data_IF_543404540383
#
_entry.id   IF_543404540383
#
_cell.length_a   1.000
_cell.length_b   1.000
_cell.length_c   1.000
_cell.angle_alpha   90.00
_cell.angle_beta   90.00
_cell.angle_gamma   90.00
#
_symmetry.space_group_name_H-M   'P 1'
#
loop_
_entity.id
_entity.type
_entity.pdbx_description
1 polymer ?
#
# COMPACT_ATOMS: atom_id res chain seq x y z
N UNK A 1 7.02 15.06 11.48
CA UNK A 1 6.28 14.02 10.17
C UNK A 1 7.43 13.17 9.88
N UNK A 2 6.68 11.97 9.66
CA UNK A 2 7.55 10.63 8.38
C UNK A 2 7.11 10.35 7.11
N UNK A 3 8.47 10.47 6.78
CA UNK A 3 8.67 10.01 5.18
C UNK A 3 9.38 9.46 4.75
N UNK A 4 9.06 8.15 3.99
CA UNK A 4 9.54 7.07 3.32
C UNK A 4 9.70 7.28 2.13
N UNK A 5 11.22 6.99 1.57
CA UNK A 5 12.11 6.86 0.61
C UNK A 5 12.23 4.99 0.09
N UNK A 6 11.42 4.43 -0.84
CA UNK A 6 12.07 3.60 -1.24
C UNK A 6 13.26 3.24 -2.19
N UNK A 7 14.38 3.01 -2.13
CA UNK A 7 15.19 3.05 -2.85
C UNK A 7 16.01 1.32 -3.77
N UNK A 8 16.15 1.25 -4.87
CA UNK A 8 17.00 -0.46 -5.23
C UNK A 8 18.17 -0.48 -4.62
N UNK A 9 18.21 -1.40 -4.15
CA UNK A 9 20.05 -2.14 -3.63
C UNK A 9 19.98 -3.04 -4.66
N UNK A 10 21.66 -3.16 -4.66
CA UNK A 10 22.52 -4.01 -5.16
C UNK A 10 23.35 -4.97 -4.31
N UNK A 11 22.77 -5.99 -3.68
CA UNK A 11 23.70 -6.74 -2.26
C UNK A 11 24.99 -7.72 -3.63
N UNK A 12 25.75 -7.61 -3.08
CA UNK A 12 26.53 -8.85 -3.58
C UNK A 12 26.14 -10.58 -2.66
N UNK A 13 26.71 -11.14 -3.07
CA UNK A 13 26.44 -12.62 -2.65
C UNK A 13 26.30 -12.94 -1.28
N UNK A 14 27.45 -12.24 -0.68
CA UNK A 14 27.91 -12.27 0.48
C UNK A 14 26.59 -11.29 1.15
N UNK A 15 26.35 -10.27 1.01
CA UNK A 15 25.63 -9.31 1.62
C UNK A 15 24.41 -10.06 1.39
N UNK A 16 23.82 -10.46 0.38
CA UNK A 16 22.30 -11.15 0.25
C UNK A 16 22.05 -12.79 1.18
N UNK A 17 23.33 -13.15 1.27
CA UNK A 17 23.14 -14.51 1.98
C UNK A 17 23.30 -13.83 4.01
N UNK A 18 23.39 -12.64 4.32
CA UNK A 18 23.34 -11.79 5.07
C UNK A 18 22.00 -11.45 5.74
N UNK A 19 21.85 -10.86 4.78
CA UNK A 19 20.64 -10.09 3.81
C UNK A 19 19.15 -11.31 4.38
N UNK A 20 19.30 -12.20 3.95
CA UNK A 20 18.15 -13.46 4.04
C UNK A 20 18.49 -14.49 5.42
N UNK A 21 19.71 -14.21 5.96
CA UNK A 21 20.27 -14.77 7.85
C UNK A 21 19.02 -13.94 8.06
N UNK A 22 19.31 -12.54 8.23
CA UNK A 22 18.84 -11.55 9.17
C UNK A 22 16.88 -11.42 8.55
N UNK A 23 16.46 -12.09 7.77
CA UNK A 23 15.33 -11.90 7.43
C UNK A 23 15.00 -13.43 8.07
N UNK A 24 15.63 -14.23 8.05
CA UNK A 24 15.46 -16.02 8.70
C UNK A 24 15.21 -15.73 10.33
N UNK A 25 15.72 -15.13 10.62
CA UNK A 25 16.17 -15.04 12.29
C UNK A 25 15.38 -13.79 12.51
N UNK A 26 14.67 -13.05 12.41
CA UNK A 26 13.46 -12.13 12.07
C UNK A 26 12.15 -13.04 12.39
N UNK A 27 12.12 -13.78 11.72
CA UNK A 27 11.00 -14.68 11.59
C UNK A 27 11.00 -15.91 12.90
N UNK A 28 12.44 -15.81 13.32
CA UNK A 28 12.29 -17.46 13.59
C UNK A 28 12.00 -16.52 15.38
N UNK A 29 12.26 -15.27 15.78
CA UNK A 29 12.26 -14.57 16.63
C UNK A 29 11.02 -14.22 16.70
N UNK A 30 9.99 -14.11 15.95
CA UNK A 30 8.75 -13.45 15.90
C UNK A 30 8.01 -14.30 16.45
N UNK A 31 8.06 -15.59 15.73
CA UNK A 31 7.13 -17.11 16.04
C UNK A 31 7.67 -17.64 17.22
N UNK A 32 8.36 -17.90 17.33
CA UNK A 32 9.16 -18.61 19.08
C UNK A 32 8.56 -17.45 20.15
N UNK A 33 9.07 -16.31 19.95
CA UNK A 33 8.27 -15.16 21.12
C UNK A 33 6.78 -15.87 21.39
N UNK A 34 6.09 -15.74 19.86
CA UNK A 34 4.77 -15.80 19.77
C UNK A 34 4.25 -17.38 20.46
N UNK A 35 4.87 -18.25 20.26
CA UNK A 35 4.63 -19.83 20.96
C UNK A 35 4.88 -19.05 22.13
N UNK A 36 5.52 -19.03 22.72
CA UNK A 36 6.23 -18.89 24.43
C UNK A 36 5.29 -17.61 24.88
N UNK A 37 4.81 -16.64 24.20
CA UNK A 37 3.27 -16.00 25.13
C UNK A 37 2.41 -17.12 24.86
N UNK A 38 2.34 -17.19 24.14
CA UNK A 38 0.45 -18.76 23.71
C UNK A 38 0.53 -19.58 24.73
N UNK A 39 2.07 -20.32 25.51
CA UNK A 39 2.28 -21.33 26.06
C UNK A 39 2.16 -20.72 27.44
N UNK A 40 2.66 -19.81 27.95
CA UNK A 40 3.02 -18.87 28.51
C UNK A 40 1.39 -18.54 29.75
N UNK A 41 0.60 -17.97 28.79
CA UNK A 41 -0.63 -17.54 28.72
C UNK A 41 -1.43 -18.07 29.04
N UNK A 42 -1.32 -19.48 28.33
CA UNK A 42 -2.32 -21.16 28.42
C UNK A 42 -2.42 -21.59 29.92
N UNK A 43 -0.73 -21.32 30.66
CA UNK A 43 -0.76 -21.57 32.39
C UNK A 43 -0.88 -20.57 33.42
N UNK A 44 -0.24 -19.55 33.31
CA UNK A 44 0.31 -18.44 34.27
C UNK A 44 -1.28 -17.59 33.94
N UNK A 45 -2.27 -17.48 33.18
CA UNK A 45 -3.26 -16.28 32.61
C UNK A 45 -2.16 -15.05 32.42
N UNK A 46 -1.41 -14.58 32.37
CA UNK A 46 -0.55 -13.64 32.38
C UNK A 46 0.38 -13.46 30.66
N UNK A 47 0.40 -12.00 30.60
CA UNK A 47 1.25 -11.85 29.56
C UNK A 47 2.98 -11.98 29.89
N UNK A 48 3.45 -12.53 28.93
CA UNK A 48 5.46 -13.07 29.05
C UNK A 48 5.50 -11.89 28.11
N UNK A 49 6.67 -11.17 28.98
CA UNK A 49 7.63 -9.77 29.04
C UNK A 49 8.82 -11.00 28.87
N UNK A 50 9.38 -10.86 27.63
CA UNK A 50 10.55 -11.50 27.01
C UNK A 50 11.36 -10.63 25.76
N UNK A 51 12.51 -10.83 25.92
CA UNK A 51 13.11 -9.67 24.91
C UNK A 51 13.75 -11.12 23.94
N UNK A 52 14.36 -10.47 22.69
CA UNK A 52 15.29 -11.45 21.66
C UNK A 52 16.83 -11.16 22.47
N UNK A 53 17.05 -10.98 23.42
CA UNK A 53 18.25 -11.75 24.11
C UNK A 53 18.21 -12.34 24.74
N UNK A 54 16.95 -12.97 25.46
CA UNK A 54 17.33 -14.05 26.31
C UNK A 54 17.19 -14.99 25.27
N UNK A 55 16.63 -15.13 24.03
CA UNK A 55 16.93 -16.34 22.86
C UNK A 55 18.49 -16.46 22.64
N UNK A 56 19.32 -15.45 22.30
CA UNK A 56 20.87 -15.67 22.20
C UNK A 56 21.52 -16.71 23.09
N UNK A 57 21.13 -16.97 24.59
CA UNK A 57 21.63 -18.04 25.01
C UNK A 57 21.31 -19.49 24.50
N UNK A 58 20.33 -19.46 24.56
CA UNK A 58 19.91 -20.89 23.53
C UNK A 58 19.90 -20.89 21.76
N UNK A 59 19.99 -19.78 21.32
CA UNK A 59 20.05 -20.16 19.86
C UNK A 59 21.32 -19.01 19.41
N UNK A 60 22.73 -19.06 19.62
CA UNK A 60 23.71 -18.84 19.66
C UNK A 60 24.03 -17.55 17.95
N UNK A 61 23.45 -18.37 17.10
CA UNK A 61 23.61 -17.97 15.80
C UNK A 61 22.72 -16.86 15.55
N UNK A 62 22.08 -16.69 16.76
CA UNK A 62 21.53 -15.03 16.22
C UNK A 62 22.08 -13.52 17.02
N UNK A 63 23.74 -14.08 16.86
CA UNK A 63 24.66 -13.10 17.41
C UNK A 63 25.33 -12.85 15.78
N UNK A 64 24.59 -13.77 14.93
CA UNK A 64 25.44 -13.77 14.18
C UNK A 64 24.76 -12.32 13.05
N UNK A 65 23.38 -11.55 13.26
CA UNK A 65 22.59 -11.12 12.34
C UNK A 65 22.69 -9.34 13.04
N UNK A 66 21.91 -8.61 12.84
CA UNK A 66 21.65 -7.02 13.63
C UNK A 66 20.69 -7.23 14.58
N UNK A 67 21.14 -6.86 15.48
CA UNK A 67 20.40 -6.93 17.15
C UNK A 67 19.01 -6.35 17.01
N UNK A 68 18.94 -5.28 16.12
CA UNK A 68 17.87 -4.18 16.26
C UNK A 68 17.21 -4.77 15.41
N UNK A 69 16.86 -5.53 13.98
CA UNK A 69 16.28 -6.51 13.75
C UNK A 69 15.69 -7.28 14.44
N UNK A 70 16.47 -8.16 15.30
CA UNK A 70 15.46 -8.85 16.25
C UNK A 70 14.86 -8.15 16.89
N UNK A 71 14.83 -6.77 17.77
CA UNK A 71 13.77 -6.05 18.73
C UNK A 71 13.15 -5.63 17.72
N UNK A 72 13.37 -5.09 16.58
CA UNK A 72 11.91 -5.48 15.53
C UNK A 72 10.64 -6.08 15.62
N UNK A 73 11.15 -7.23 15.58
CA UNK A 73 10.64 -8.37 14.92
C UNK A 73 9.87 -8.57 16.71
N UNK A 74 10.21 -8.24 17.66
CA UNK A 74 9.59 -7.64 19.03
C UNK A 74 8.59 -7.00 18.73
N UNK A 75 8.91 -5.79 18.48
CA UNK A 75 7.66 -4.32 18.04
C UNK A 75 6.75 -5.10 17.19
N UNK A 76 6.82 -5.49 16.10
CA UNK A 76 5.83 -5.93 15.62
C UNK A 76 5.15 -6.84 15.69
N UNK A 77 5.64 -7.98 17.14
CA UNK A 77 4.95 -8.43 17.37
C UNK A 77 3.94 -7.73 17.94
N UNK A 78 4.05 -6.91 19.48
CA UNK A 78 3.85 -6.29 20.58
C UNK A 78 2.52 -5.15 19.71
N UNK A 79 2.86 -5.22 18.47
CA UNK A 79 1.85 -3.89 17.70
C UNK A 79 0.82 -4.91 17.32
N UNK A 80 0.70 -6.50 16.79
CA UNK A 80 -0.09 -6.96 16.61
C UNK A 80 -1.01 -7.29 17.21
N UNK A 81 -0.51 -7.41 18.82
CA UNK A 81 -1.17 -7.51 20.08
C UNK A 81 -1.95 -6.70 20.46
N UNK A 82 -1.36 -5.35 20.35
CA UNK A 82 -1.99 -4.13 20.40
C UNK A 82 -3.10 -3.89 19.87
N UNK A 83 -3.06 -4.64 18.60
CA UNK A 83 -4.22 -4.23 17.60
C UNK A 83 -5.03 -4.89 17.48
N UNK A 84 -4.68 -6.11 17.76
CA UNK A 84 -5.34 -7.91 18.31
C UNK A 84 -6.51 -6.69 19.21
N UNK A 85 -6.17 -6.60 20.57
CA UNK A 85 -7.13 -6.10 21.75
C UNK A 85 -7.58 -4.63 21.28
N UNK A 86 -7.30 -3.84 20.56
CA UNK A 86 -8.02 -2.73 20.73
C UNK A 86 -9.20 -2.94 19.50
N UNK A 87 -8.80 -3.45 18.29
CA UNK A 87 -9.93 -3.39 16.86
C UNK A 87 -10.66 -4.85 17.11
N UNK A 88 -11.40 -4.76 17.37
CA UNK A 88 -12.79 -6.60 17.40
C UNK A 88 -12.04 -6.89 15.97
N UNK A 89 -12.28 -6.33 14.61
CA UNK A 89 -12.05 -6.70 13.40
C UNK A 89 -10.43 -7.38 12.99
N UNK A 90 -9.73 -6.72 14.01
CA UNK A 90 -8.31 -7.63 13.72
C UNK A 90 -7.90 -9.00 14.89
N UNK A 91 -8.11 -10.05 13.84
CA UNK A 91 -8.09 -11.65 14.17
C UNK A 91 -6.85 -11.87 15.18
N UNK A 92 -6.44 -12.65 15.77
CA UNK A 92 -5.17 -13.14 16.70
C UNK A 92 -3.88 -13.30 15.82
N UNK A 93 -2.18 -12.59 16.24
CA UNK A 93 -1.66 -12.57 15.63
C UNK A 93 -1.15 -14.01 14.91
N UNK A 94 -0.54 -13.95 13.96
CA UNK A 94 -0.50 -15.35 13.51
C UNK A 94 1.09 -15.72 12.81
N UNK A 95 1.52 -16.80 12.81
CA UNK A 95 2.86 -17.57 12.64
C UNK A 95 2.81 -17.31 11.41
N UNK A 96 3.97 -16.34 11.40
CA UNK A 96 5.30 -15.68 9.75
C UNK A 96 5.14 -17.34 9.05
N UNK A 97 5.19 -17.28 8.20
CA UNK A 97 5.76 -18.36 7.04
C UNK A 97 6.79 -18.00 5.82
N UNK A 98 7.51 -18.61 5.47
CA UNK A 98 8.64 -18.25 4.09
C UNK A 98 7.66 -17.84 2.53
N UNK A 99 6.89 -18.88 3.12
CA UNK A 99 5.46 -18.63 1.62
C UNK A 99 4.97 -17.58 1.52
N UNK A 100 4.32 -17.05 3.24
CA UNK A 100 2.79 -16.55 2.66
C UNK A 100 3.36 -14.43 3.23
N UNK A 101 4.96 -14.47 4.01
CA UNK A 101 5.07 -13.68 4.71
C UNK A 101 5.85 -12.86 4.04
N UNK A 102 6.06 -11.46 4.22
CA UNK A 102 6.60 -10.54 3.30
C UNK A 102 8.02 -10.49 3.73
N UNK A 103 9.26 -10.78 2.86
CA UNK A 103 10.65 -11.27 3.07
C UNK A 103 11.01 -9.86 3.48
N UNK A 104 11.29 -9.48 4.74
CA UNK A 104 11.74 -8.12 5.18
C UNK A 104 12.15 -8.51 6.55
N UNK A 105 13.11 -6.94 7.08
CA UNK A 105 13.25 -6.42 8.25
C UNK A 105 13.78 -5.74 8.38
N UNK A 106 13.35 -5.04 9.14
CA UNK A 106 13.91 -3.17 9.83
C UNK A 106 14.69 -3.31 10.73
N UNK A 107 15.59 -2.46 10.74
CA UNK A 107 16.92 -2.26 11.57
C UNK A 107 16.40 -0.35 11.37
N UNK A 108 16.81 -0.03 13.33
CA UNK A 108 16.96 1.21 13.43
C UNK A 108 18.29 2.12 13.44
N UNK A 109 17.81 3.13 12.80
CA UNK A 109 19.16 4.25 12.85
C UNK A 109 19.31 4.41 14.61
N UNK A 110 20.27 4.48 15.01
CA UNK A 110 21.16 4.49 16.31
C UNK A 110 22.77 4.97 16.69
N UNK A 111 23.04 5.98 16.60
CA UNK A 111 24.41 5.85 17.20
C UNK A 111 25.61 5.57 15.54
N UNK A 112 25.07 5.97 14.74
CA UNK A 112 25.62 5.77 13.89
C UNK A 112 25.85 4.52 12.96
N UNK A 113 24.94 3.79 13.15
CA UNK A 113 25.06 2.45 12.64
C UNK A 113 24.67 2.13 11.53
N UNK A 114 24.12 2.70 10.61
CA UNK A 114 23.62 3.26 9.22
C UNK A 114 23.91 4.16 8.74
N UNK A 115 25.09 4.43 7.35
CA UNK A 115 25.48 5.26 6.81
C UNK A 115 24.72 5.15 5.77
N UNK A 116 24.25 6.49 5.41
CA UNK A 116 23.57 6.52 3.88
C UNK A 116 24.34 7.57 3.14
N UNK A 117 25.33 6.96 1.87
CA UNK A 117 25.79 7.70 1.13
C UNK A 117 25.62 8.08 -0.21
N UNK A 118 25.68 8.61 -1.37
CA UNK A 118 25.05 8.58 -2.98
C UNK A 118 25.21 7.74 -2.85
N UNK A 119 25.67 6.72 -3.44
CA UNK A 119 26.08 5.35 -3.72
C UNK A 119 26.23 4.49 -2.67
N UNK A 120 25.97 4.20 -1.71
CA UNK A 120 25.93 3.19 -0.99
C UNK A 120 25.34 3.26 0.35
N UNK A 121 24.93 2.36 0.91
CA UNK A 121 23.91 2.46 1.92
C UNK A 121 25.07 1.12 2.94
N UNK A 122 25.61 1.46 4.18
CA UNK A 122 26.27 0.93 4.97
C UNK A 122 25.25 0.42 5.96
N UNK A 123 25.02 -0.88 6.79
CA UNK A 123 24.09 -1.75 7.26
C UNK A 123 25.19 -2.57 8.48
N UNK A 124 24.04 -2.78 9.71
CA UNK A 124 24.97 -3.47 10.99
C UNK A 124 25.35 -4.91 10.23
N UNK A 125 26.43 -5.49 10.67
CA UNK A 125 26.97 -6.57 10.26
C UNK A 125 27.05 -6.97 8.46
N UNK A 126 27.41 -5.98 8.16
CA UNK A 126 27.92 -6.06 6.46
C UNK A 126 28.52 -5.20 6.08
N UNK A 127 29.21 -5.75 4.76
CA UNK A 127 29.90 -4.14 3.99
C UNK A 127 28.58 -3.34 3.60
N UNK A 128 29.34 -2.29 2.98
CA UNK A 128 28.47 -0.69 2.43
C UNK A 128 28.02 -1.47 0.69
N UNK A 129 26.52 -1.28 1.04
CA UNK A 129 26.24 -2.36 -0.52
C UNK A 129 25.50 -0.88 -1.03
N UNK A 130 25.59 -1.39 -2.57
CA UNK A 130 25.82 -0.08 -3.65
C UNK A 130 23.93 -0.30 -4.10
N UNK A 131 23.85 1.03 -4.11
CA UNK A 131 22.16 1.96 -3.97
C UNK A 131 22.02 2.50 -5.38
N UNK A 132 20.71 2.64 -6.10
CA UNK A 132 20.33 4.06 -6.50
C UNK A 132 19.28 4.98 -6.11
N UNK A 133 19.90 6.08 -5.79
CA UNK A 133 19.28 7.09 -5.07
C UNK A 133 18.89 7.68 -6.60
N UNK A 134 17.15 8.09 -6.40
CA UNK A 134 16.32 7.95 -7.50
C UNK A 134 15.84 9.72 -7.57
N UNK A 135 16.47 10.58 -6.09
CA UNK A 135 15.74 11.75 -5.68
C UNK A 135 17.08 11.89 -4.72
N UNK A 136 17.62 13.81 -4.25
CA UNK A 136 17.79 14.36 -3.29
C UNK A 136 17.06 13.68 -2.26
N UNK A 137 17.92 13.71 -1.17
CA UNK A 137 17.28 13.94 0.58
C UNK A 137 18.11 14.83 1.07
N UNK A 138 16.75 15.46 1.45
CA UNK A 138 17.01 16.74 2.29
C UNK A 138 18.52 16.98 3.34
N UNK A 139 18.76 17.48 3.26
CA UNK A 139 20.16 16.95 4.76
C UNK A 139 19.44 17.13 5.97
N UNK A 140 18.57 18.03 6.33
CA UNK A 140 17.61 18.26 7.69
C UNK A 140 16.61 17.10 7.79
N UNK A 141 16.56 15.89 6.83
CA UNK A 141 16.17 14.86 7.23
C UNK A 141 16.64 13.54 8.17
N UNK A 142 16.67 13.22 8.98
CA UNK A 142 17.09 12.93 10.09
C UNK A 142 16.69 10.88 10.13
N UNK A 143 17.51 10.31 9.33
CA UNK A 143 17.11 8.57 9.66
C UNK A 143 16.80 7.94 10.48
N UNK A 144 15.67 7.74 10.59
CA UNK A 144 14.82 6.78 11.81
C UNK A 144 14.81 5.03 11.72
N UNK A 145 14.83 4.87 10.59
CA UNK A 145 14.89 3.19 10.35
C UNK A 145 14.84 2.90 8.82
N UNK A 146 15.38 1.57 8.64
CA UNK A 146 15.79 0.89 7.35
C UNK A 146 15.36 -0.04 7.07
N UNK A 147 14.31 -0.40 6.45
CA UNK A 147 13.47 -1.70 6.09
C UNK A 147 13.99 -2.30 4.64
N UNK A 148 15.00 -3.42 5.18
CA UNK A 148 15.34 -4.17 3.84
C UNK A 148 14.29 -5.35 3.03
N UNK A 149 13.87 -5.21 2.27
CA UNK A 149 13.26 -6.22 1.49
C UNK A 149 13.38 -7.01 0.43
N UNK A 150 13.24 -8.39 0.18
CA UNK A 150 13.53 -8.86 -0.90
C UNK A 150 12.30 -9.57 -2.11
N UNK A 151 11.84 -8.88 -3.01
CA UNK A 151 10.39 -9.30 -4.09
C UNK A 151 10.61 -10.58 -4.41
N UNK A 152 9.93 -11.20 -4.86
CA UNK A 152 9.43 -12.48 -5.87
C UNK A 152 10.28 -12.86 -6.99
N UNK A 153 10.64 -11.69 -7.34
CA UNK A 153 11.63 -11.28 -8.72
C UNK A 153 12.76 -11.29 -8.43
N UNK A 154 13.42 -11.70 -7.04
CA UNK A 154 14.80 -11.21 -6.36
C UNK A 154 15.64 -9.98 -6.49
N UNK A 155 14.89 -8.85 -6.61
CA UNK A 155 15.20 -7.80 -6.46
C UNK A 155 15.11 -7.52 -4.94
N UNK A 156 16.10 -6.79 -4.56
CA UNK A 156 16.36 -6.00 -2.93
C UNK A 156 15.83 -4.65 -3.17
N UNK A 157 14.97 -3.97 -1.88
CA UNK A 157 14.91 -2.63 -1.58
C UNK A 157 14.83 -2.23 -0.43
N UNK A 158 15.56 -1.14 0.04
CA UNK A 158 15.76 -0.30 1.11
C UNK A 158 14.69 0.18 0.96
N UNK A 159 13.87 0.54 2.38
CA UNK A 159 12.69 1.76 2.66
C UNK A 159 13.53 2.69 3.86
N UNK A 160 13.76 3.70 3.64
CA UNK A 160 14.46 4.53 4.42
C UNK A 160 13.26 5.49 5.09
N UNK A 161 13.19 5.39 6.45
CA UNK A 161 12.36 6.44 7.28
C UNK A 161 13.08 7.06 7.32
N UNK A 162 12.58 8.70 7.24
CA UNK A 162 13.14 9.84 7.89
C UNK A 162 11.92 10.60 8.94
N UNK A 163 12.52 11.26 9.62
CA UNK A 163 11.95 12.19 10.18
C UNK A 163 12.20 13.42 9.47
N UNK A 164 10.92 14.76 9.19
CA UNK A 164 11.29 15.74 8.75
C UNK A 164 10.49 16.55 10.00
N UNK A 165 10.99 17.64 9.55
CA UNK A 165 9.93 18.93 10.44
C UNK A 165 8.33 18.91 9.59
N UNK A 166 7.47 19.69 10.36
CA UNK A 166 6.27 19.29 9.80
C UNK A 166 5.97 20.59 9.34
N UNK A 167 6.10 20.04 7.93
CA UNK A 167 5.82 20.99 6.27
C UNK A 167 4.63 20.73 5.72
N UNK A 168 4.12 20.32 6.39
CA UNK A 168 1.95 20.23 5.88
C UNK A 168 1.99 21.77 6.10
N UNK A 169 1.40 22.16 4.69
CA UNK A 169 0.90 23.73 4.27
C UNK A 169 -1.02 23.57 5.43
N UNK A 170 -0.91 24.84 6.11
CA UNK A 170 -2.05 25.42 6.39
C UNK A 170 -3.07 24.98 5.67
N UNK A 171 -3.98 24.59 6.07
CA UNK A 171 -5.08 24.04 5.42
C UNK A 171 -5.80 25.58 4.78
N UNK A 172 -5.91 25.21 3.16
CA UNK A 172 -6.31 26.85 2.81
C UNK A 172 -7.90 26.49 2.30
N UNK A 173 -8.69 27.32 2.17
CA UNK A 173 -9.83 27.35 1.57
C UNK A 173 -9.87 26.83 0.00
N UNK A 174 -10.67 26.02 0.09
CA UNK A 174 -11.10 25.05 -1.04
C UNK A 174 -11.93 25.96 -2.42
N UNK A 175 -11.54 26.35 -3.30
CA UNK A 175 -12.33 27.11 -4.42
C UNK A 175 -12.65 25.77 -5.53
N UNK A 176 -11.47 25.31 -6.13
CA UNK A 176 -12.06 24.21 -7.10
C UNK A 176 -11.91 22.95 -6.40
N UNK A 177 -13.34 22.67 -6.72
CA UNK A 177 -13.76 21.13 -6.40
C UNK A 177 -14.18 20.18 -7.40
N UNK A 178 -13.54 18.74 -7.48
CA UNK A 178 -13.62 17.64 -8.33
C UNK A 178 -14.21 16.71 -7.77
N UNK A 179 -15.24 16.12 -8.38
CA UNK A 179 -15.93 15.19 -7.79
C UNK A 179 -15.63 13.86 -8.74
N UNK A 180 -15.15 12.62 -8.11
CA UNK A 180 -14.87 11.72 -8.73
C UNK A 180 -15.72 10.14 -8.47
N UNK A 181 -16.22 9.87 -9.56
CA UNK A 181 -17.07 7.97 -9.44
C UNK A 181 -16.06 7.49 -10.23
N UNK A 182 -15.67 6.29 -9.08
CA UNK A 182 -15.58 4.87 -9.65
C UNK A 182 -16.20 3.90 -10.60
N UNK A 183 -15.48 4.30 -11.67
CA UNK A 183 -15.82 3.07 -12.93
C UNK A 183 -15.02 2.00 -12.92
N UNK A 184 -15.47 1.06 -13.07
CA UNK A 184 -14.87 -0.36 -13.08
C UNK A 184 -14.16 -0.40 -14.80
N UNK A 185 -14.46 0.34 -15.49
CA UNK A 185 -13.58 0.69 -16.71
C UNK A 185 -13.22 1.76 -16.85
N UNK A 186 -11.69 1.91 -16.99
CA UNK A 186 -11.27 2.91 -17.24
C UNK A 186 -10.56 3.97 -15.71
N UNK A 187 -10.85 3.19 -13.97
CA UNK A 187 -10.57 3.46 -13.25
C UNK A 187 -11.76 4.37 -12.55
N UNK A 188 -11.52 6.08 -12.61
CA UNK A 188 -12.53 7.00 -13.05
C UNK A 188 -13.22 7.54 -13.85
N UNK A 189 -14.23 8.82 -13.33
CA UNK A 189 -15.18 9.52 -14.53
C UNK A 189 -15.00 10.78 -13.63
N UNK A 190 -14.62 11.77 -13.72
CA UNK A 190 -14.61 13.19 -13.33
C UNK A 190 -16.05 13.96 -13.55
N UNK A 191 -16.04 15.02 -12.68
CA UNK A 191 -17.41 15.80 -12.84
C UNK A 191 -17.31 17.03 -13.96
N UNK A 192 -16.03 16.68 -14.21
CA UNK A 192 -15.66 17.48 -15.49
C UNK A 192 -15.91 16.60 -17.07
N UNK A 193 -16.12 15.45 -16.68
CA UNK A 193 -16.58 14.88 -18.18
C UNK A 193 -15.52 14.43 -18.12
N UNK A 194 -14.22 14.60 -18.07
CA UNK A 194 -12.92 13.71 -18.15
C UNK A 194 -13.07 12.44 -17.66
N UNK A 195 -12.06 11.62 -18.34
CA UNK A 195 -12.08 9.88 -17.79
C UNK A 195 -10.72 9.93 -17.74
N UNK A 196 -10.52 9.12 -16.70
CA UNK A 196 -9.05 8.84 -16.02
C UNK A 196 -8.08 8.25 -16.98
N UNK A 197 -8.62 7.41 -18.10
CA UNK A 197 -7.83 6.76 -19.08
C UNK A 197 -6.96 6.07 -18.62
N UNK A 198 -7.46 5.03 -17.53
CA UNK A 198 -6.80 3.84 -16.81
C UNK A 198 -6.42 2.70 -18.07
N UNK A 199 -5.32 2.31 -18.33
CA UNK A 199 -5.13 1.10 -19.69
C UNK A 199 -5.60 -0.02 -19.10
N UNK A 200 -5.79 -0.49 -18.14
CA UNK A 200 -6.04 -2.01 -17.66
C UNK A 200 -4.65 -2.49 -17.77
N UNK A 201 -3.77 -2.64 -17.20
CA UNK A 201 -3.22 -2.94 -17.11
C UNK A 201 -2.89 -4.80 -16.82
N UNK A 202 -3.30 -5.13 -16.14
CA UNK A 202 -3.59 -6.70 -15.70
C UNK A 202 -4.11 -7.22 -17.10
N UNK A 203 -5.16 -7.10 -17.12
CA UNK A 203 -6.23 -7.43 -18.70
C UNK A 203 -5.18 -7.39 -19.76
N UNK A 204 -4.41 -6.35 -19.72
CA UNK A 204 -3.54 -6.44 -21.14
C UNK A 204 -2.22 -7.06 -20.75
N UNK A 205 -1.91 -7.53 -20.01
CA UNK A 205 -0.74 -8.71 -19.32
C UNK A 205 -1.35 -10.19 -19.57
N UNK A 206 -2.58 -10.70 -19.38
CA UNK A 206 -3.34 -11.45 -18.86
C UNK A 206 -3.12 -12.50 -19.63
N UNK A 207 -2.82 -12.67 -20.76
CA UNK A 207 -2.74 -13.68 -21.44
C UNK A 207 -1.64 -14.25 -21.70
N UNK A 208 -0.15 -13.46 -21.42
CA UNK A 208 1.35 -13.21 -21.24
C UNK A 208 1.36 -13.90 -19.66
N UNK A 209 0.44 -13.48 -18.77
CA UNK A 209 1.10 -14.42 -17.23
C UNK A 209 0.49 -15.41 -17.31
N UNK A 210 -0.90 -15.61 -17.47
CA UNK A 210 -1.66 -17.50 -17.85
C UNK A 210 -0.51 -18.21 -18.76
N UNK A 211 0.06 -17.69 -19.85
CA UNK A 211 1.11 -18.89 -20.56
C UNK A 211 1.90 -19.14 -19.42
N UNK A 212 2.78 -17.74 -18.86
CA UNK A 212 3.85 -18.16 -18.01
C UNK A 212 3.35 -19.31 -17.05
N UNK A 213 2.28 -18.81 -16.33
CA UNK A 213 1.58 -20.02 -14.61
C UNK A 213 1.53 -20.72 -15.65
N UNK A 214 0.93 -21.92 -16.63
CA UNK A 214 0.86 -22.45 -17.30
C UNK A 214 2.07 -23.49 -17.65
N UNK A 215 3.17 -22.75 -18.19
CA UNK A 215 4.43 -23.53 -17.92
C UNK A 215 4.99 -23.57 -16.71
N UNK A 216 5.02 -23.15 -15.36
CA UNK A 216 5.25 -23.41 -14.10
C UNK A 216 4.41 -24.10 -13.44
N UNK A 217 3.37 -24.44 -13.81
CA UNK A 217 2.56 -25.81 -13.61
C UNK A 217 3.03 -27.31 -14.14
N UNK A 218 3.93 -26.89 -15.33
CA UNK A 218 4.62 -28.55 -15.77
C UNK A 218 5.84 -28.27 -15.41
N UNK A 219 6.16 -27.32 -14.66
CA UNK A 219 7.82 -27.74 -13.95
C UNK A 219 7.69 -28.61 -12.75
N UNK A 220 8.69 -29.45 -13.00
CA UNK A 220 8.79 -30.53 -11.70
C UNK A 220 9.10 -29.24 -10.44
N UNK A 221 8.74 -29.16 -8.91
CA UNK A 221 8.88 -28.42 -7.91
C UNK A 221 10.24 -28.32 -7.07
N UNK A 222 11.18 -27.58 -7.18
CA UNK A 222 12.29 -27.60 -6.00
C UNK A 222 13.08 -27.35 -7.46
N UNK A 223 12.91 -27.98 -8.97
CA UNK A 223 13.49 -27.52 -9.72
C UNK A 223 14.59 -26.85 -10.51
N UNK A 224 15.76 -26.52 -11.18
CA UNK A 224 16.49 -24.87 -11.22
C UNK A 224 15.32 -24.27 -12.25
N UNK A 225 14.77 -25.05 -13.45
CA UNK A 225 13.79 -24.78 -14.20
C UNK A 225 12.61 -24.16 -13.80
N UNK A 226 11.90 -24.74 -12.43
CA UNK A 226 10.59 -24.62 -11.95
C UNK A 226 11.19 -22.88 -10.91
N UNK A 227 12.37 -22.93 -10.37
CA UNK A 227 13.06 -21.79 -9.93
C UNK A 227 13.06 -20.44 -11.26
N UNK A 228 13.60 -21.01 -12.24
CA UNK A 228 13.58 -19.69 -13.36
C UNK A 228 12.21 -19.28 -13.85
N UNK A 229 11.35 -20.60 -14.16
CA UNK A 229 10.19 -19.91 -14.56
C UNK A 229 9.61 -18.88 -13.54
N UNK A 230 9.25 -19.76 -12.22
CA UNK A 230 8.82 -18.91 -11.16
C UNK A 230 8.99 -17.61 -11.12
N UNK A 231 10.46 -17.46 -11.49
CA UNK A 231 11.14 -15.69 -11.66
C UNK A 231 10.50 -14.91 -12.74
N UNK A 232 10.30 -15.51 -13.55
CA UNK A 232 9.29 -14.91 -15.08
C UNK A 232 8.10 -14.55 -14.59
N UNK A 233 7.24 -15.46 -13.89
CA UNK A 233 5.82 -15.51 -13.56
C UNK A 233 5.87 -14.07 -12.51
N UNK A 234 7.01 -13.87 -11.88
CA UNK A 234 7.00 -12.93 -10.42
C UNK A 234 7.45 -11.40 -11.11
N UNK A 235 8.38 -11.59 -12.22
CA UNK A 235 8.69 -10.28 -13.20
C UNK A 235 7.58 -9.93 -13.67
N UNK A 236 6.45 -10.93 -14.56
CA UNK A 236 4.98 -10.40 -15.25
C UNK A 236 4.00 -9.59 -14.26
N UNK A 237 4.34 -10.60 -12.83
CA UNK A 237 3.14 -9.40 -11.75
C UNK A 237 3.83 -7.77 -11.43
N UNK A 238 5.50 -7.72 -10.98
CA UNK A 238 6.29 -6.95 -10.62
C UNK A 238 5.63 -5.42 -11.82
N UNK A 239 6.08 -6.07 -13.37
CA UNK A 239 5.20 -5.37 -14.35
C UNK A 239 4.16 -4.81 -14.06
N UNK A 240 3.41 -5.33 -14.06
CA UNK A 240 1.68 -4.80 -13.96
C UNK A 240 1.68 -4.14 -12.51
N UNK A 241 2.29 -4.42 -11.24
CA UNK A 241 2.17 -3.67 -10.09
C UNK A 241 2.44 -2.50 -10.55
N UNK A 242 3.94 -1.99 -11.16
CA UNK A 242 4.86 -0.65 -10.85
C UNK A 242 4.26 0.24 -12.19
N UNK A 243 4.20 -0.56 -13.59
CA UNK A 243 2.81 0.11 -14.10
C UNK A 243 1.21 0.83 -13.76
N UNK A 244 0.62 -0.05 -12.86
CA UNK A 244 -0.38 0.78 -11.73
C UNK A 244 0.11 1.86 -11.19
N UNK A 245 0.92 1.65 -10.24
CA UNK A 245 1.92 2.29 -9.60
C UNK A 245 2.10 3.48 -10.11
N UNK A 246 2.84 3.86 -11.39
CA UNK A 246 3.30 4.95 -11.85
C UNK A 246 2.07 5.63 -12.51
N UNK A 247 1.01 5.42 -12.82
CA UNK A 247 0.15 5.71 -13.18
C UNK A 247 -1.03 6.21 -11.93
N UNK A 248 -0.89 5.62 -11.55
CA UNK A 248 -1.89 6.12 -10.02
C UNK A 248 -0.93 7.64 -9.62
N UNK A 249 0.28 7.13 -9.41
CA UNK A 249 1.34 8.21 -8.75
C UNK A 249 1.06 9.86 -9.84
N UNK A 250 0.82 9.71 -11.00
CA UNK A 250 1.24 10.77 -12.10
C UNK A 250 -0.15 11.33 -11.60
N UNK A 251 -1.66 10.64 -11.70
CA UNK A 251 -2.94 11.03 -11.94
C UNK A 251 -3.27 11.65 -10.78
N UNK A 252 -2.70 10.82 -9.64
CA UNK A 252 -2.74 11.52 -7.86
C UNK A 252 -2.09 12.66 -8.02
N UNK A 253 -1.00 13.02 -8.83
CA UNK A 253 -0.13 14.56 -8.57
C UNK A 253 -0.85 15.32 -9.46
N UNK A 254 -1.23 14.86 -10.33
CA UNK A 254 -2.15 16.05 -11.11
C UNK A 254 -3.48 16.25 -11.10
N UNK A 255 -4.33 15.84 -9.77
CA UNK A 255 -5.28 16.06 -9.18
C UNK A 255 -5.00 16.70 -8.13
N UNK A 256 -3.94 16.37 -7.37
CA UNK A 256 -3.63 17.43 -6.03
C UNK A 256 -2.56 18.79 -6.54
N UNK A 257 -2.49 18.99 -8.14
CA UNK A 257 -2.02 19.95 -8.40
C UNK A 257 -3.07 20.75 -8.93
N UNK A 258 -3.88 20.37 -9.23
CA UNK A 258 -5.51 21.23 -10.18
C UNK A 258 -6.45 21.47 -9.13
N UNK A 259 -6.70 20.67 -8.27
CA UNK A 259 -7.78 20.71 -7.34
C UNK A 259 -7.48 21.71 -6.07
N UNK A 260 -8.41 22.13 -5.17
CA UNK A 260 -8.18 22.14 -3.87
C UNK A 260 -8.88 21.76 -2.56
N UNK A 261 -10.26 20.62 -3.74
CA UNK A 261 -10.68 19.82 -2.95
C UNK A 261 -11.49 18.20 -3.76
N UNK A 262 -11.01 17.15 -3.28
CA UNK A 262 -11.54 16.34 -4.55
C UNK A 262 -12.22 15.44 -3.31
N UNK A 263 -13.85 15.21 -3.91
CA UNK A 263 -14.69 14.69 -3.29
C UNK A 263 -14.46 13.40 -4.03
N UNK A 264 -14.98 12.22 -3.50
CA UNK A 264 -14.74 10.58 -3.56
C UNK A 264 -16.10 10.38 -2.68
N UNK A 265 -16.74 8.65 -3.28
CA UNK A 265 -17.61 8.02 -2.54
C UNK A 265 -15.99 6.76 -1.69
N UNK A 266 -17.16 7.13 -0.76
CA UNK A 266 -16.81 5.99 0.29
C UNK A 266 -17.44 4.39 0.36
N UNK A 267 -16.48 3.88 -0.45
CA UNK A 267 -16.66 2.60 -0.93
C UNK A 267 -16.36 1.42 -0.20
N UNK A 268 -16.91 0.44 -0.14
CA UNK A 268 -16.74 -1.04 0.14
C UNK A 268 -15.98 -1.75 -0.60
N UNK A 269 -14.70 -1.23 -0.58
CA UNK A 269 -13.81 -2.32 -1.66
C UNK A 269 -13.27 -3.96 -1.57
N UNK A 270 -14.13 -3.98 -0.52
CA UNK A 270 -13.80 -6.14 0.29
C UNK A 270 -15.50 -6.10 -0.33
N UNK A 271 -16.48 -5.82 0.05
CA UNK A 271 -17.57 -6.20 -0.52
C UNK A 271 -17.78 -5.85 -1.83
N UNK A 272 -17.29 -5.50 -2.45
CA UNK A 272 -17.75 -4.99 -3.91
C UNK A 272 -15.90 -6.13 -4.41
N UNK A 273 -15.35 -6.76 -4.07
CA UNK A 273 -14.65 -7.85 -4.60
C UNK A 273 -14.84 -9.02 -4.43
N UNK A 274 -15.49 -9.67 -3.10
CA UNK A 274 -15.69 -10.39 -2.85
C UNK A 274 -17.72 -11.13 -2.74
N UNK A 275 -18.93 -9.87 -3.05
CA UNK A 275 -20.28 -9.94 -2.93
C UNK A 275 -20.57 -10.25 -4.31
N UNK A 276 -19.80 -8.92 -5.28
CA UNK A 276 -20.20 -8.94 -6.59
C UNK A 276 -19.82 -9.48 -7.74
N UNK A 277 -19.00 -10.26 -7.57
CA UNK A 277 -17.57 -10.75 -8.12
C UNK A 277 -16.74 -9.88 -9.38
N UNK A 278 -16.78 -8.83 -8.94
CA UNK A 278 -16.02 -7.32 -9.62
C UNK A 278 -14.41 -7.76 -9.14
N UNK A 279 -14.05 -8.51 -8.16
CA UNK A 279 -12.42 -8.67 -7.69
C UNK A 279 -11.54 -8.36 -9.03
N UNK A 280 -11.57 -9.32 -9.84
CA UNK A 280 -10.62 -8.58 -11.06
C UNK A 280 -10.27 -7.19 -11.55
N UNK A 281 -11.89 -6.13 -11.79
CA UNK A 281 -12.02 -5.22 -11.71
C UNK A 281 -11.43 -4.55 -10.69
N UNK A 282 -11.81 -4.33 -8.90
CA UNK A 282 -11.40 -3.95 -8.53
C UNK A 282 -9.62 -3.47 -8.46
N UNK A 283 -9.58 -5.11 -8.37
CA UNK A 283 -7.94 -5.13 -7.86
C UNK A 283 -6.91 -4.81 -9.30
N UNK A 284 -7.44 -4.48 -10.38
CA UNK A 284 -7.15 -4.26 -11.61
C UNK A 284 -6.63 -2.66 -11.47
N UNK A 285 -7.74 -1.87 -10.99
CA UNK A 285 -7.74 -0.87 -10.55
C UNK A 285 -6.88 0.46 -9.70
N UNK A 286 -7.05 -0.78 -8.45
CA UNK A 286 -6.14 -0.80 -7.43
C UNK A 286 -7.00 0.69 -6.65
N UNK A 287 -8.14 1.15 -6.09
CA UNK A 287 -9.06 1.86 -5.90
C UNK A 287 -8.31 2.47 -4.67
N UNK A 288 -8.40 1.69 -3.38
CA UNK A 288 -7.59 1.79 -2.32
C UNK A 288 -6.39 2.52 -1.74
N UNK A 289 -5.29 2.19 -3.33
CA UNK A 289 -3.98 2.61 -3.13
C UNK A 289 -3.79 4.25 -3.97
N UNK A 290 -4.74 4.11 -5.36
CA UNK A 290 -5.00 5.32 -5.57
C UNK A 290 -5.49 6.53 -4.48
N UNK A 291 -7.04 6.12 -3.61
CA UNK A 291 -7.10 6.94 -2.59
C UNK A 291 -5.82 7.38 -1.41
N UNK A 292 -5.47 6.65 -1.25
CA UNK A 292 -3.89 6.38 -0.40
C UNK A 292 -2.94 7.44 -0.62
N UNK A 293 -2.81 7.38 -2.08
CA UNK A 293 -1.72 8.07 -3.05
C UNK A 293 -2.48 9.56 -3.02
N UNK A 294 -3.59 9.97 -3.43
CA UNK A 294 -4.12 11.26 -3.77
C UNK A 294 -4.45 12.26 -2.08
N UNK A 295 -5.08 10.98 -0.89
CA UNK A 295 -5.07 11.61 0.28
C UNK A 295 -3.71 12.39 0.80
N UNK A 296 -2.19 11.50 0.44
CA UNK A 296 -1.49 12.31 1.47
C UNK A 296 -0.62 13.06 0.59
N UNK A 297 -1.18 13.33 -0.87
CA UNK A 297 -0.27 14.33 -1.44
C UNK A 297 -1.56 15.60 -1.10
N UNK A 298 -2.95 15.71 -0.88
CA UNK A 298 -3.49 17.02 -0.87
C UNK A 298 -3.23 17.00 0.84
N UNK A 299 -3.36 16.58 1.46
CA UNK A 299 -2.78 16.97 2.76
C UNK A 299 -1.17 17.68 2.91
N UNK A 300 -0.33 17.06 2.14
CA UNK A 300 0.94 17.73 2.31
C UNK A 300 1.01 19.37 1.92
N UNK A 301 0.12 19.38 0.75
CA UNK A 301 -0.27 20.75 0.27
C UNK A 301 -1.37 21.53 0.40
N UNK A 302 -1.77 20.97 1.94
CA UNK A 302 -3.15 21.89 2.76
C UNK A 302 -4.35 21.75 2.18
N UNK A 303 -4.71 20.58 1.46
CA UNK A 303 -6.03 20.56 0.16
C UNK A 303 -6.54 19.41 0.66
N UNK A 304 -7.62 19.16 0.42
CA UNK A 304 -9.02 18.13 1.12
C UNK A 304 -9.21 16.86 0.42
N UNK A 305 -9.32 15.64 1.04
CA UNK A 305 -9.66 14.77 0.44
C UNK A 305 -11.55 14.50 1.26
N UNK A 306 -12.19 14.92 0.55
CA UNK A 306 -13.72 14.67 1.45
C UNK A 306 -14.56 13.29 0.64
N UNK A 307 -14.74 12.49 1.87
CA UNK A 307 -15.82 11.46 1.27
C UNK A 307 -17.29 11.81 1.63
N UNK A 308 -17.87 11.58 0.45
CA UNK A 308 -19.30 11.13 0.74
C UNK A 308 -19.56 9.96 0.85
N UNK A 309 -20.62 9.92 1.61
CA UNK A 309 -21.42 8.32 2.17
C UNK A 309 -21.35 7.61 1.22
N UNK A 310 -21.16 6.64 1.22
CA UNK A 310 -21.68 5.29 0.67
C UNK A 310 -23.04 4.93 0.06
N UNK A 311 -24.03 5.14 1.04
CA UNK A 311 -25.29 5.40 0.78
C UNK A 311 -26.05 6.09 -0.24
N UNK A 312 -25.17 7.33 -0.24
CA UNK A 312 -25.55 8.70 -1.33
C UNK A 312 -25.76 8.10 -2.73
N UNK A 313 -26.63 8.74 -3.27
CA UNK A 313 -27.46 7.89 -4.24
C UNK A 313 -27.12 8.73 -5.47
N UNK A 314 -25.67 8.88 -5.88
CA UNK A 314 -25.23 9.58 -6.58
C UNK A 314 -25.42 9.35 -7.37
N UNK A 315 -26.00 8.37 -8.17
CA UNK A 315 -25.87 8.02 -9.55
C UNK A 315 -27.56 8.14 -9.94
N UNK A 316 -28.86 8.46 -9.28
CA UNK A 316 -29.85 8.19 -8.87
C UNK A 316 -30.51 9.75 -9.19
N UNK A 317 -29.83 10.83 -8.79
CA UNK A 317 -29.95 11.82 -8.71
C UNK A 317 -29.51 12.70 -9.65
N UNK A 318 -30.07 13.79 -10.24
CA UNK A 318 -30.32 14.40 -11.03
C UNK A 318 -29.52 15.64 -10.47
N UNK A 319 -28.55 15.93 -11.28
CA UNK A 319 -27.25 16.79 -11.15
C UNK A 319 -27.84 18.19 -11.66
N UNK A 320 -28.51 18.17 -12.29
CA UNK A 320 -29.80 19.87 -12.59
C UNK A 320 -30.54 20.34 -11.52
N UNK A 321 -31.28 19.04 -11.33
CA UNK A 321 -32.79 19.78 -10.70
C UNK A 321 -32.84 18.77 -9.27
N UNK A 322 -32.08 17.84 -9.11
CA UNK A 322 -31.83 17.15 -7.56
C UNK A 322 -33.10 16.18 -7.68
N UNK A 323 -33.97 15.89 -8.52
CA UNK A 323 -34.92 14.84 -8.77
C UNK A 323 -34.32 13.65 -8.44
N UNK A 324 -34.71 12.54 -7.91
CA UNK A 324 -34.12 11.35 -7.48
C UNK A 324 -35.37 10.32 -8.07
N UNK A 325 -34.92 9.70 -9.03
CA UNK A 325 -35.36 8.74 -9.53
C UNK A 325 -35.40 7.52 -9.01
N UNK A 326 -36.31 6.95 -8.51
CA UNK A 326 -36.68 5.46 -7.92
C UNK A 326 -35.86 4.44 -8.22
N UNK A 327 -36.15 4.13 -9.77
CA UNK A 327 -35.35 2.80 -10.31
C UNK A 327 -34.31 3.63 -11.63
N UNK A 328 -33.20 2.89 -11.63
CA UNK A 328 -32.32 3.07 -12.37
C UNK A 328 -31.46 1.76 -13.23
N UNK A 329 -31.20 1.25 -13.97
CA UNK A 329 -31.06 -0.16 -14.56
C UNK A 329 -29.07 0.23 -14.94
N UNK A 330 -28.86 -0.78 -14.12
CA UNK A 330 -27.01 -0.97 -14.32
C UNK A 330 -26.58 -0.79 -15.71
N UNK A 331 -27.30 -1.45 -16.72
CA UNK A 331 -27.75 -1.28 -17.88
C UNK A 331 -27.41 0.29 -18.53
N UNK A 332 -28.13 1.40 -17.99
CA UNK A 332 -28.36 2.39 -18.42
C UNK A 332 -26.85 3.50 -18.07
N UNK A 333 -26.47 3.86 -19.36
CA UNK A 333 -25.42 4.66 -19.49
C UNK A 333 -25.62 6.06 -19.40
N UNK A 334 -26.72 6.35 -20.46
CA UNK A 334 -27.21 7.73 -20.13
C UNK A 334 -28.50 8.20 -19.09
N UNK A 335 -28.10 8.68 -18.23
CA UNK A 335 -29.11 9.97 -17.41
C UNK A 335 -29.90 10.73 -18.09
N UNK A 336 -31.40 10.24 -18.07
CA UNK A 336 -32.31 10.89 -18.33
C UNK A 336 -33.31 11.37 -17.66
N UNK A 337 -33.53 12.94 -17.19
CA UNK A 337 -34.39 13.60 -16.32
C UNK A 337 -35.18 14.10 -17.20
N UNK A 338 -36.65 14.15 -16.29
CA UNK A 338 -38.05 14.84 -17.17
C UNK A 338 -37.71 16.83 -17.29
N UNK A 339 -36.52 16.96 -16.29
CA UNK A 339 -36.43 18.50 -16.67
C UNK A 339 -35.58 18.73 -17.43
N UNK A 340 -35.32 18.19 -18.64
CA UNK A 340 -34.64 17.70 -19.98
C UNK A 340 -33.25 17.59 -19.59
N UNK A 341 -32.83 17.21 -18.58
CA UNK A 341 -31.15 16.92 -18.44
C UNK A 341 -30.95 15.42 -19.18
N UNK A 342 -29.86 15.47 -20.03
CA UNK A 342 -29.49 14.12 -20.36
C UNK A 342 -27.98 14.38 -20.76
N UNK A 343 -27.45 13.29 -19.91
CA UNK A 343 -26.19 13.55 -20.22
C UNK A 343 -25.40 11.34 -19.50
N UNK A 344 -24.20 11.73 -19.52
CA UNK A 344 -23.68 9.92 -19.35
C UNK A 344 -23.60 9.76 -17.97
N UNK A 345 -24.41 8.49 -17.24
CA UNK A 345 -24.78 8.57 -15.89
C UNK A 345 -23.24 8.65 -14.94
N UNK A 346 -22.33 8.54 -15.32
CA UNK A 346 -21.51 8.12 -14.74
C UNK A 346 -20.95 9.87 -14.41
N UNK A 347 -20.93 10.44 -15.30
CA UNK A 347 -20.42 12.27 -15.41
C UNK A 347 -21.22 12.43 -14.58
N UNK A 348 -22.81 12.02 -14.26
CA UNK A 348 -23.96 13.29 -13.75
C UNK A 348 -23.56 12.37 -12.00
N UNK A 349 -23.35 11.16 -11.69
CA UNK A 349 -22.63 10.62 -10.80
C UNK A 349 -21.37 11.65 -10.25
N UNK A 350 -20.44 11.50 -11.20
CA UNK A 350 -19.40 12.17 -10.55
C UNK A 350 -19.89 14.42 -9.85
N UNK A 351 -20.77 15.00 -10.60
CA UNK A 351 -21.23 15.71 -10.86
C UNK A 351 -21.82 16.23 -9.03
N UNK A 352 -23.07 14.86 -9.55
CA UNK A 352 -23.51 15.00 -7.37
C UNK A 352 -22.39 14.51 -6.56
N UNK A 353 -21.40 13.41 -6.43
CA UNK A 353 -20.31 13.49 -5.90
C UNK A 353 -19.78 14.75 -5.18
N UNK A 354 -19.87 15.76 -6.25
CA UNK A 354 -18.78 17.59 -5.95
C UNK A 354 -19.76 18.04 -5.59
N UNK A 355 -21.06 18.03 -5.73
CA UNK A 355 -21.89 19.16 -4.84
C UNK A 355 -22.08 18.92 -3.73
N UNK A 356 -22.15 17.13 -3.22
CA UNK A 356 -22.52 16.47 -1.97
C UNK A 356 -21.28 16.98 -1.11
N UNK A 357 -19.78 17.19 -1.79
CA UNK A 357 -18.57 17.16 -1.00
C UNK A 357 -18.78 18.72 -0.73
N UNK A 358 -19.42 19.48 -1.48
CA UNK A 358 -19.32 21.18 -1.33
C UNK A 358 -19.97 21.31 -0.06
N UNK A 359 -21.17 20.44 -0.19
CA UNK A 359 -21.93 20.89 1.28
C UNK A 359 -21.60 20.18 2.61
N UNK A 360 -20.82 18.93 2.40
CA UNK A 360 -19.74 18.42 3.70
C UNK A 360 -18.68 19.68 3.91
N UNK A 361 -18.31 20.42 2.80
CA UNK A 361 -17.29 20.67 3.30
C UNK A 361 -17.76 22.27 3.74
N UNK A 362 -18.71 22.46 3.75
CA UNK A 362 -19.02 23.84 4.38
C UNK A 362 -19.41 23.40 5.77
N UNK A 363 -19.97 22.58 5.80
CA UNK A 363 -20.50 22.15 7.32
C UNK A 363 -19.06 21.72 8.66
N UNK A 364 -18.58 21.44 7.93
CA UNK A 364 -16.83 20.85 8.45
C UNK A 364 -16.07 22.19 8.58
N UNK A 365 -16.30 23.70 7.55
CA UNK A 365 -15.66 24.47 7.88
C UNK A 365 -15.85 25.83 9.11
#
# INVERSE_FOLDING_TARGET
MNRAVKIRIYPDKEQSVQIEKTIGCSRFIYNQMLADKISYYQKEKKMLRNTPAGYKKEYPWLKEVDSLALANAQLHLESAFRKFFREPSCGFPRYKSRKHSRNSYTTNAVNGNILLEDTHLKLPKMSAIKIKLHRQIPSDWQLKSVTISRESSGKYFASLLFCCENQTAEKRRAERFLGIDFAMQGMCVFSTGERAGYPMFYRKAEKKLAREQRKLSHCEKGSRNYQKQKKKVALCHEKIKNQRKDFQHKLSRELAERYDAVCVEDLNLQGMSGGLHLGKGVQDNGYGQFLSMLGYKLEERGKHLIKVDRYFASSKICSVCGHKKKELALSDRIYVCECGNRMDRDVNAAVNIREEGKRIYKECA
#
